data_IF_811438023922
#
_entry.id   IF_811438023922
#
_cell.length_a   1.000
_cell.length_b   1.000
_cell.length_c   1.000
_cell.angle_alpha   90.00
_cell.angle_beta   90.00
_cell.angle_gamma   90.00
#
_symmetry.space_group_name_H-M   'P 1'
#
loop_
_entity.id
_entity.type
_entity.pdbx_description
1 polymer ?
#
# COMPACT_ATOMS: atom_id res chain seq x y z
N UNK A 1 17.08 21.81 4.51
CA UNK A 1 17.94 20.87 5.54
C UNK A 1 16.46 19.92 5.50
N UNK A 2 17.24 18.97 6.48
CA UNK A 2 16.34 17.52 6.38
C UNK A 2 15.57 17.04 7.63
N UNK A 3 15.22 17.84 8.55
CA UNK A 3 15.34 17.56 9.99
C UNK A 3 13.35 16.93 9.74
N UNK A 4 13.67 16.36 10.97
CA UNK A 4 12.39 15.25 11.47
C UNK A 4 12.17 15.93 12.63
N UNK A 5 10.67 15.36 13.05
CA UNK A 5 9.85 15.75 14.35
C UNK A 5 10.72 14.36 14.95
N UNK A 6 10.96 14.90 16.28
CA UNK A 6 11.81 13.95 17.16
C UNK A 6 11.43 12.69 17.38
N UNK A 7 11.97 11.70 16.87
CA UNK A 7 11.00 10.27 17.52
C UNK A 7 12.04 9.61 18.71
N UNK A 8 11.52 8.79 19.50
CA UNK A 8 12.08 8.00 20.54
C UNK A 8 12.70 7.11 20.10
N UNK A 9 13.89 6.51 20.01
CA UNK A 9 14.40 5.36 19.59
C UNK A 9 14.24 4.37 20.93
N UNK A 10 13.53 2.95 20.45
CA UNK A 10 13.13 2.50 21.85
C UNK A 10 13.78 0.92 21.88
N UNK A 11 15.12 1.07 20.94
CA UNK A 11 16.24 -0.72 20.94
C UNK A 11 17.16 -0.14 19.94
N UNK A 12 18.27 -1.26 20.95
CA UNK A 12 19.35 -1.45 19.63
C UNK A 12 19.44 -1.95 18.34
N UNK A 13 19.85 -0.96 17.36
CA UNK A 13 19.65 -1.06 16.13
C UNK A 13 20.56 -1.57 15.43
N UNK A 14 21.11 -2.67 15.26
CA UNK A 14 22.62 -3.66 15.06
C UNK A 14 23.38 -3.01 12.92
N UNK A 15 21.81 -2.57 12.59
CA UNK A 15 22.30 -2.38 11.11
C UNK A 15 22.92 -0.88 11.08
N UNK A 16 23.37 -0.09 11.80
CA UNK A 16 24.04 1.06 11.73
C UNK A 16 25.25 0.98 12.28
N UNK A 17 26.05 2.56 11.78
CA UNK A 17 27.34 2.54 11.91
C UNK A 17 27.44 3.91 12.40
N UNK A 18 28.25 4.48 13.89
CA UNK A 18 28.18 5.52 13.65
C UNK A 18 29.71 6.12 12.84
N UNK A 19 29.24 7.86 12.09
CA UNK A 19 30.60 7.89 11.43
C UNK A 19 30.85 9.33 11.87
N UNK A 20 29.93 9.89 13.23
CA UNK A 20 30.73 10.95 13.87
C UNK A 20 29.65 11.26 15.34
N UNK A 21 30.12 11.50 16.07
CA UNK A 21 29.69 11.66 17.75
C UNK A 21 30.42 12.93 18.55
N UNK A 22 29.24 13.34 19.59
CA UNK A 22 29.86 14.62 20.23
C UNK A 22 28.82 13.65 21.62
N UNK A 23 29.37 14.46 22.69
CA UNK A 23 28.35 14.27 23.97
C UNK A 23 27.16 14.04 23.54
N UNK A 24 26.14 14.63 22.69
CA UNK A 24 24.71 14.83 22.68
C UNK A 24 24.60 14.12 21.84
N UNK A 25 24.89 14.37 20.71
CA UNK A 25 24.42 13.73 19.18
C UNK A 25 25.21 12.99 18.63
N UNK A 26 24.62 11.66 17.84
CA UNK A 26 24.92 10.41 16.79
C UNK A 26 25.08 11.27 16.06
N UNK A 27 25.57 11.17 14.29
CA UNK A 27 25.65 10.95 13.09
C UNK A 27 26.04 9.44 12.94
N UNK A 28 25.04 8.24 12.21
CA UNK A 28 24.83 7.17 12.06
C UNK A 28 24.57 6.60 10.22
N UNK A 29 25.31 5.94 9.57
CA UNK A 29 25.45 5.32 8.43
C UNK A 29 24.65 4.20 8.22
N UNK A 30 24.06 3.80 7.52
CA UNK A 30 23.39 2.48 7.32
C UNK A 30 24.53 1.17 7.05
N UNK A 31 24.86 0.31 7.21
CA UNK A 31 25.75 -0.90 6.39
C UNK A 31 25.38 -1.34 5.79
N UNK A 32 26.05 -1.57 4.88
CA UNK A 32 26.17 -2.02 3.37
C UNK A 32 25.63 -0.82 2.33
N UNK A 33 25.64 0.61 2.76
CA UNK A 33 25.64 1.77 2.08
C UNK A 33 26.67 2.33 1.53
N UNK A 34 27.43 2.14 0.39
CA UNK A 34 28.26 2.73 -0.26
C UNK A 34 29.78 1.98 0.18
N UNK A 35 29.96 0.85 0.46
CA UNK A 35 30.97 0.02 0.78
C UNK A 35 31.00 -0.69 -0.10
N UNK A 36 32.44 -0.84 -0.46
CA UNK A 36 32.43 -1.84 -1.49
C UNK A 36 33.34 -3.33 -0.62
N UNK A 37 32.70 -4.50 -0.50
CA UNK A 37 33.15 -5.56 0.34
C UNK A 37 32.34 -6.18 0.21
N UNK A 38 32.72 -7.89 0.53
CA UNK A 38 31.63 -8.81 1.25
C UNK A 38 30.33 -8.32 2.42
N UNK A 39 30.47 -7.33 3.33
CA UNK A 39 29.12 -6.99 3.50
C UNK A 39 28.28 -6.50 2.59
N UNK A 40 28.46 -5.67 1.47
CA UNK A 40 27.41 -5.67 0.65
C UNK A 40 25.97 -6.26 0.49
N UNK A 41 26.70 -8.09 0.07
CA UNK A 41 25.89 -8.75 -0.43
C UNK A 41 24.93 -9.76 1.05
N UNK A 42 25.23 -9.18 2.27
CA UNK A 42 24.16 -10.02 3.07
C UNK A 42 22.81 -8.92 3.45
N UNK A 43 22.72 -7.55 3.09
CA UNK A 43 22.38 -6.32 2.99
C UNK A 43 21.51 -6.16 1.74
N UNK A 44 21.74 -6.62 0.44
CA UNK A 44 21.23 -7.24 -1.01
C UNK A 44 20.05 -7.34 -0.88
N UNK A 45 19.84 -8.48 -0.43
CA UNK A 45 19.23 -9.47 -0.52
C UNK A 45 17.64 -9.66 0.40
N UNK A 46 18.16 -9.28 1.21
CA UNK A 46 16.63 -8.61 2.48
C UNK A 46 15.76 -7.13 1.91
N UNK A 47 16.89 -6.30 1.58
CA UNK A 47 16.66 -5.27 1.18
C UNK A 47 15.81 -5.00 -0.38
N UNK A 48 15.71 -6.12 -1.15
CA UNK A 48 14.72 -6.60 -2.47
C UNK A 48 13.81 -6.80 -2.47
N UNK A 49 13.05 -7.52 -1.28
CA UNK A 49 11.98 -7.92 -0.86
C UNK A 49 11.10 -7.24 0.31
N UNK A 50 11.54 -6.20 0.75
CA UNK A 50 11.06 -5.37 1.57
C UNK A 50 10.91 -3.79 0.79
N UNK A 51 11.09 -3.31 -0.63
CA UNK A 51 11.62 -2.02 -1.09
C UNK A 51 10.95 -0.83 -0.71
N UNK A 52 11.65 -0.51 0.92
CA UNK A 52 11.62 0.66 1.16
C UNK A 52 13.16 0.83 1.58
N UNK A 53 13.84 1.63 0.70
CA UNK A 53 15.21 2.14 1.17
C UNK A 53 15.30 2.75 2.42
N UNK A 54 15.19 3.00 3.87
CA UNK A 54 15.25 3.86 5.02
C UNK A 54 16.78 4.51 4.78
N UNK A 55 16.02 6.02 4.60
CA UNK A 55 17.33 6.79 4.31
C UNK A 55 18.42 6.74 4.68
N UNK A 56 19.75 6.37 4.26
CA UNK A 56 20.81 5.68 4.77
C UNK A 56 21.71 6.59 6.10
N UNK A 57 21.44 7.92 6.02
CA UNK A 57 21.80 8.62 7.23
C UNK A 57 21.20 9.11 8.33
N UNK A 58 21.68 9.52 9.35
CA UNK A 58 20.51 9.74 10.61
C UNK A 58 21.38 10.18 11.55
N UNK A 59 20.74 11.79 12.29
CA UNK A 59 21.29 12.37 13.61
C UNK A 59 20.30 11.99 14.89
N UNK A 60 20.97 11.44 15.34
CA UNK A 60 20.08 11.11 16.76
C UNK A 60 20.79 12.03 18.04
N UNK A 61 19.60 12.60 18.89
CA UNK A 61 19.91 12.92 19.96
C UNK A 61 19.87 11.93 20.53
N UNK A 62 21.08 11.60 21.77
CA UNK A 62 21.35 10.68 23.22
C UNK A 62 21.31 11.61 24.30
N UNK A 63 21.23 10.76 25.08
CA UNK A 63 21.72 10.76 26.65
C UNK A 63 21.55 9.28 27.21
N UNK A 64 22.92 9.08 28.29
CA UNK A 64 23.17 8.06 28.66
C UNK A 64 23.73 8.39 29.83
N UNK A 65 23.09 7.62 31.16
CA UNK A 65 23.28 8.16 32.36
C UNK A 65 22.55 6.59 33.22
N UNK A 66 23.49 6.51 33.67
CA UNK A 66 23.14 4.87 34.94
C UNK A 66 22.22 3.65 34.36
N UNK A 67 20.78 4.48 34.85
CA UNK A 67 19.74 2.83 34.01
C UNK A 67 18.31 3.91 32.96
N UNK A 68 18.88 5.32 32.53
CA UNK A 68 18.15 6.06 31.53
C UNK A 68 18.88 6.34 30.49
N UNK A 69 18.32 5.39 29.19
CA UNK A 69 18.98 5.72 27.91
C UNK A 69 17.81 6.13 27.07
N UNK A 70 18.01 7.43 26.77
CA UNK A 70 17.34 8.25 25.96
C UNK A 70 17.90 8.30 24.24
N UNK A 71 17.01 8.02 23.47
CA UNK A 71 17.60 8.57 22.14
C UNK A 71 16.76 9.08 21.17
N UNK A 72 16.61 10.09 20.49
CA UNK A 72 15.62 10.65 19.56
C UNK A 72 16.21 10.32 18.38
N UNK A 73 15.24 10.46 17.09
CA UNK A 73 15.77 10.39 15.96
C UNK A 73 15.59 11.74 15.80
N UNK A 74 16.44 12.65 14.77
CA UNK A 74 16.05 14.46 14.99
C UNK A 74 15.95 14.68 13.06
N UNK A 75 16.85 14.30 12.35
CA UNK A 75 17.56 14.42 11.22
C UNK A 75 17.68 13.05 10.60
N UNK A 76 17.05 12.77 9.23
CA UNK A 76 16.95 11.64 8.04
C UNK A 76 17.37 12.31 6.75
N UNK A 77 18.56 11.60 6.26
CA UNK A 77 18.54 12.21 4.71
C UNK A 77 18.83 10.80 3.66
N UNK A 78 18.82 11.07 2.59
CA UNK A 78 19.13 10.23 1.43
C UNK A 78 20.97 10.34 1.04
N UNK A 79 21.07 11.34 0.99
CA UNK A 79 21.97 11.77 0.88
C UNK A 79 23.35 12.63 1.83
N UNK A 80 24.80 11.88 1.60
CA UNK A 80 25.49 12.46 2.72
C UNK A 80 25.53 13.77 3.04
N UNK A 81 25.56 14.69 1.84
CA UNK A 81 25.79 15.58 1.79
C UNK A 81 24.58 16.51 2.32
N UNK A 82 23.57 16.53 2.61
CA UNK A 82 22.60 17.03 3.12
C UNK A 82 22.25 16.77 4.52
N UNK A 83 22.73 15.48 5.11
CA UNK A 83 23.25 15.32 6.90
C UNK A 83 23.86 15.65 7.30
N UNK A 84 25.10 16.40 6.51
CA UNK A 84 26.19 17.07 6.93
C UNK A 84 26.13 18.36 6.96
N UNK A 85 25.07 18.98 6.51
CA UNK A 85 24.54 20.40 6.51
C UNK A 85 23.66 20.59 7.87
N UNK A 86 23.02 19.75 8.29
CA UNK A 86 22.13 19.51 9.37
C UNK A 86 23.58 18.86 10.65
N UNK A 87 23.92 18.11 10.52
CA UNK A 87 25.29 18.02 11.43
C UNK A 87 26.22 19.20 11.57
N UNK A 88 26.04 20.32 10.82
CA UNK A 88 27.11 21.13 10.85
C UNK A 88 26.42 22.34 11.87
N UNK A 89 24.70 22.59 11.04
CA UNK A 89 24.14 23.20 11.74
C UNK A 89 23.67 23.07 13.34
N UNK A 90 23.74 21.75 13.73
CA UNK A 90 23.75 21.48 15.08
C UNK A 90 24.59 21.97 15.80
N UNK A 91 26.23 21.49 15.37
CA UNK A 91 27.37 22.25 16.06
C UNK A 91 27.62 23.31 15.90
N UNK A 92 26.97 24.02 15.12
CA UNK A 92 26.98 25.85 15.06
C UNK A 92 26.08 26.72 15.91
N UNK A 93 24.81 26.30 16.21
CA UNK A 93 24.05 26.82 16.70
C UNK A 93 23.49 26.07 17.75
N UNK A 94 23.47 24.60 17.69
CA UNK A 94 22.94 23.98 19.52
C UNK A 94 23.53 23.11 20.50
N UNK A 95 24.72 22.99 19.74
CA UNK A 95 26.03 22.25 20.64
C UNK A 95 26.50 23.72 21.45
N UNK A 96 27.07 24.79 21.28
CA UNK A 96 27.47 25.73 21.99
C UNK A 96 26.75 26.14 23.53
N UNK A 97 25.13 26.24 23.06
CA UNK A 97 24.62 25.91 24.01
C UNK A 97 24.46 25.15 25.68
N UNK A 98 24.65 23.73 24.89
CA UNK A 98 23.92 22.66 25.69
C UNK A 98 24.57 22.77 26.89
N UNK A 99 25.83 23.05 27.16
CA UNK A 99 26.67 23.01 28.35
C UNK A 99 26.51 23.98 29.55
N UNK A 100 25.56 24.98 29.08
CA UNK A 100 24.59 25.81 30.20
C UNK A 100 24.08 25.40 30.81
N UNK A 101 23.07 24.33 30.49
CA UNK A 101 21.56 23.39 31.52
C UNK A 101 22.54 22.35 32.52
N UNK A 102 21.42 22.99 33.76
CA UNK A 102 22.05 22.37 34.63
C UNK A 102 21.34 21.03 34.67
N UNK A 103 20.41 20.37 34.07
CA UNK A 103 20.03 18.85 34.19
C UNK A 103 19.43 18.54 32.21
N UNK A 104 19.79 17.58 32.43
CA UNK A 104 19.47 16.60 31.01
C UNK A 104 17.94 16.77 30.56
N UNK A 105 16.72 16.93 31.07
CA UNK A 105 15.61 17.20 30.72
C UNK A 105 15.35 18.57 29.92
N UNK A 106 16.23 19.78 30.75
CA UNK A 106 16.64 20.75 30.06
C UNK A 106 16.87 21.00 28.58
N UNK A 107 18.16 20.14 28.57
CA UNK A 107 18.74 20.17 27.39
C UNK A 107 17.97 19.06 25.99
N UNK A 108 17.04 18.29 26.90
CA UNK A 108 16.29 17.30 25.81
C UNK A 108 15.18 18.42 25.23
N UNK A 109 14.35 18.75 26.15
CA UNK A 109 13.34 20.09 26.20
C UNK A 109 14.06 20.72 24.89
N UNK A 110 14.97 21.48 25.37
CA UNK A 110 15.44 22.75 24.29
C UNK A 110 15.62 22.22 23.12
N UNK A 111 16.70 20.86 23.13
CA UNK A 111 16.86 19.99 21.52
C UNK A 111 15.61 19.87 20.90
N UNK A 112 14.76 19.29 21.35
CA UNK A 112 13.16 19.04 20.68
C UNK A 112 12.61 19.96 20.16
N UNK A 113 12.59 20.53 20.97
CA UNK A 113 11.50 22.07 20.47
C UNK A 113 12.32 22.64 19.32
N UNK A 114 13.53 22.99 19.34
CA UNK A 114 14.49 23.54 18.65
C UNK A 114 14.33 22.53 17.06
N UNK A 115 14.47 21.75 17.21
CA UNK A 115 14.15 20.89 15.65
C UNK A 115 12.67 20.91 15.58
N UNK A 116 11.51 20.55 16.55
CA UNK A 116 10.56 21.16 15.97
C UNK A 116 9.74 22.38 15.54
N UNK A 117 10.57 23.11 15.86
CA UNK A 117 10.73 24.70 15.24
C UNK A 117 11.48 24.81 13.77
N UNK A 118 12.14 24.21 13.63
CA UNK A 118 12.70 23.81 12.09
C UNK A 118 12.08 23.31 11.28
N UNK A 119 11.41 22.22 12.05
CA UNK A 119 10.38 21.17 10.80
C UNK A 119 8.97 22.52 10.63
N UNK A 120 8.67 23.22 11.71
CA UNK A 120 7.80 23.73 11.17
C UNK A 120 7.77 25.21 9.88
N UNK A 121 8.81 25.64 10.39
CA UNK A 121 9.14 26.43 9.70
C UNK A 121 9.32 25.69 8.20
N UNK A 122 10.25 25.01 7.89
CA UNK A 122 10.46 24.10 6.60
C UNK A 122 8.88 23.98 6.00
N UNK A 123 7.97 23.56 6.93
CA UNK A 123 6.28 23.47 6.33
C UNK A 123 5.55 24.72 5.74
N UNK A 124 6.05 26.09 6.19
CA UNK A 124 5.73 27.21 5.90
C UNK A 124 6.26 27.37 4.58
N UNK A 125 7.40 27.34 4.13
CA UNK A 125 7.82 27.73 3.36
C UNK A 125 7.68 27.11 1.61
N UNK A 126 7.71 26.64 1.75
CA UNK A 126 6.99 25.30 -0.06
C UNK A 126 6.71 24.25 0.30
N UNK A 127 5.16 24.67 -0.10
CA UNK A 127 4.51 23.44 -0.88
C UNK A 127 4.93 23.10 -2.32
N UNK A 128 5.51 21.99 -2.25
CA UNK A 128 6.56 20.55 -3.48
C UNK A 128 7.52 19.73 -3.19
N UNK A 129 7.23 19.24 -2.26
CA UNK A 129 7.91 17.84 -1.67
C UNK A 129 7.28 16.68 -1.44
N UNK A 130 6.44 16.62 -1.66
CA UNK A 130 5.06 15.14 -0.54
C UNK A 130 6.01 13.80 -0.80
N UNK A 131 7.32 13.43 -1.00
CA UNK A 131 7.89 12.32 -1.10
C UNK A 131 8.57 11.62 0.34
N UNK A 132 9.01 12.73 1.76
CA UNK A 132 9.63 12.03 2.51
C UNK A 132 9.37 12.09 3.99
N UNK A 133 7.42 11.95 4.07
CA UNK A 133 7.21 11.83 4.99
C UNK A 133 6.77 10.39 5.21
N UNK A 134 7.28 9.27 4.85
CA UNK A 134 6.43 7.78 4.65
C UNK A 134 7.11 7.26 5.66
N UNK A 135 7.74 7.08 6.31
CA UNK A 135 8.60 6.05 7.45
C UNK A 135 8.73 6.49 8.85
N UNK A 136 8.06 7.81 8.98
CA UNK A 136 7.97 8.07 10.83
C UNK A 136 6.34 7.51 10.85
N UNK A 137 5.56 7.78 9.84
CA UNK A 137 4.59 7.36 10.28
C UNK A 137 3.96 6.13 10.19
N UNK A 138 5.19 5.44 9.64
CA UNK A 138 4.53 3.34 10.11
C UNK A 138 4.27 2.75 10.98
N UNK A 139 4.60 3.26 12.17
CA UNK A 139 4.38 2.67 13.73
C UNK A 139 3.14 3.34 14.05
N UNK A 140 2.90 4.94 14.36
CA UNK A 140 1.62 5.19 14.49
C UNK A 140 0.27 4.79 13.54
N UNK A 141 0.39 4.64 12.12
CA UNK A 141 -0.66 4.25 11.24
C UNK A 141 -0.98 2.41 11.46
N UNK A 142 0.37 2.01 11.46
CA UNK A 142 0.41 0.21 12.10
C UNK A 142 -0.92 0.27 13.35
N UNK A 143 0.08 0.78 14.65
CA UNK A 143 -1.20 0.97 15.93
C UNK A 143 -2.22 1.72 15.36
N UNK A 144 -2.90 2.44 14.99
CA UNK A 144 -4.04 3.21 14.23
C UNK A 144 -5.00 1.98 13.23
N UNK A 145 -4.09 1.34 12.40
CA UNK A 145 -4.77 0.50 11.67
C UNK A 145 -5.30 -1.02 12.54
N UNK A 146 -4.41 -1.31 13.15
CA UNK A 146 -4.98 -2.48 14.54
C UNK A 146 -5.88 -1.82 15.22
N UNK A 147 -6.07 -0.74 15.79
CA UNK A 147 -7.05 -0.30 16.81
C UNK A 147 -8.34 0.11 16.10
N UNK A 148 -8.16 0.45 14.73
CA UNK A 148 -9.34 1.34 14.15
C UNK A 148 -10.09 -0.30 13.21
N UNK A 149 -9.18 -1.55 13.22
CA UNK A 149 -9.87 -2.70 12.34
C UNK A 149 -10.18 -3.61 13.07
N UNK A 150 -10.06 -3.53 14.64
CA UNK A 150 -10.26 -4.45 15.36
C UNK A 150 -9.01 -6.02 15.33
N UNK A 151 -7.76 -5.66 14.56
CA UNK A 151 -7.17 -7.11 14.51
C UNK A 151 -6.00 -7.42 15.09
N UNK A 152 -5.65 -8.52 15.46
CA UNK A 152 -4.66 -8.98 16.29
C UNK A 152 -3.38 -8.39 16.09
N UNK A 153 -2.41 -8.49 17.34
CA UNK A 153 -1.05 -7.91 16.70
C UNK A 153 -0.21 -8.57 15.59
N UNK A 154 -0.79 -9.81 15.65
CA UNK A 154 0.19 -10.22 14.65
C UNK A 154 -0.44 -10.14 12.84
N UNK A 155 -1.46 -9.24 12.66
CA UNK A 155 -1.52 -8.82 11.15
C UNK A 155 -0.79 -8.00 11.03
N UNK A 156 -0.17 -8.46 10.00
CA UNK A 156 0.85 -7.51 9.17
C UNK A 156 0.58 -6.35 8.30
N UNK A 157 0.86 -5.48 8.35
CA UNK A 157 0.28 -3.86 7.08
C UNK A 157 1.42 -4.59 6.59
N UNK A 158 1.04 -4.33 5.21
CA UNK A 158 1.38 -4.58 3.85
C UNK A 158 2.12 -2.87 3.23
N UNK A 159 0.96 -2.23 2.90
CA UNK A 159 0.89 -1.05 2.57
C UNK A 159 -0.26 -0.22 2.84
N UNK A 160 -0.10 1.09 2.64
CA UNK A 160 -1.61 1.86 2.74
C UNK A 160 -1.12 3.14 1.69
N UNK A 161 -2.13 3.40 0.77
CA UNK A 161 -2.54 4.57 0.43
C UNK A 161 -3.42 5.34 0.31
N UNK A 162 -3.94 6.64 0.03
CA UNK A 162 -5.04 7.75 0.11
C UNK A 162 -5.82 7.24 -1.33
N UNK A 163 -7.08 7.09 -1.16
CA UNK A 163 -7.95 6.88 -1.93
C UNK A 163 -9.24 7.35 -1.67
N UNK A 164 -10.45 7.50 -2.69
CA UNK A 164 -11.73 8.21 -2.30
C UNK A 164 -12.40 6.05 -2.92
N UNK A 165 -13.52 6.40 -1.40
CA UNK A 165 -14.38 5.13 -1.53
C UNK A 165 -15.48 5.50 -2.29
N UNK A 166 -16.32 5.10 -3.01
CA UNK A 166 -17.63 5.77 -3.43
C UNK A 166 -18.52 4.76 -3.03
N UNK A 167 -19.62 5.52 -2.07
CA UNK A 167 -20.78 5.07 -1.40
C UNK A 167 -21.88 5.53 -2.62
N UNK A 168 -21.81 4.90 -3.53
CA UNK A 168 -22.97 5.16 -4.67
C UNK A 168 -22.39 6.42 -5.38
N UNK A 169 -23.11 7.42 -5.19
CA UNK A 169 -22.81 8.74 -5.95
C UNK A 169 -21.75 9.77 -4.93
N UNK A 170 -21.58 8.98 -3.60
CA UNK A 170 -21.35 9.91 -2.66
C UNK A 170 -19.62 9.28 -2.18
N UNK A 171 -18.43 10.23 -2.54
CA UNK A 171 -17.05 10.47 -2.42
C UNK A 171 -16.91 10.43 -1.36
N UNK A 172 -16.30 9.29 -0.67
CA UNK A 172 -15.17 9.32 0.94
C UNK A 172 -14.32 9.36 0.64
N UNK A 173 -13.02 10.52 0.89
CA UNK A 173 -12.23 10.28 0.75
C UNK A 173 -11.51 9.70 2.16
N UNK A 174 -10.55 9.26 1.97
CA UNK A 174 -9.94 8.26 3.40
C UNK A 174 -8.40 7.45 2.80
N UNK A 175 -8.11 6.64 3.47
CA UNK A 175 -6.81 5.81 3.60
C UNK A 175 -7.90 4.12 3.41
N UNK A 176 -6.97 3.40 2.24
CA UNK A 176 -7.11 1.80 2.12
C UNK A 176 -5.78 1.40 2.31
N UNK A 177 -5.79 0.15 3.24
CA UNK A 177 -4.45 -0.45 4.10
C UNK A 177 -4.81 -1.78 3.58
N UNK A 178 -3.73 -2.31 3.17
CA UNK A 178 -3.43 -3.92 2.80
C UNK A 178 -2.61 -4.79 3.83
N UNK A 179 -2.93 -5.42 4.33
CA UNK A 179 -2.39 -6.39 4.50
C UNK A 179 -2.17 -7.58 4.64
N UNK A 180 -1.42 -8.48 4.87
CA UNK A 180 -1.28 -9.36 4.55
C UNK A 180 -2.67 -10.70 4.33
N UNK A 181 -3.64 -10.65 5.60
CA UNK A 181 -5.08 -11.12 5.67
C UNK A 181 -6.14 -10.43 5.12
N UNK A 182 -5.96 -8.66 5.20
CA UNK A 182 -6.89 -7.99 4.86
C UNK A 182 -6.81 -6.96 4.07
N UNK A 183 -6.95 -6.86 3.42
CA UNK A 183 -7.63 -5.32 2.65
C UNK A 183 -9.02 -4.13 3.54
N UNK A 184 -8.60 -3.27 4.13
CA UNK A 184 -9.09 -2.53 4.89
C UNK A 184 -9.61 -0.92 4.67
N UNK A 185 -10.21 -0.17 5.11
CA UNK A 185 -10.36 1.38 4.48
C UNK A 185 -10.97 2.00 5.31
N UNK A 186 -10.52 3.18 5.81
CA UNK A 186 -11.14 4.13 6.89
C UNK A 186 -10.96 5.76 6.20
N UNK A 187 -12.23 6.31 6.55
CA UNK A 187 -12.48 7.56 6.23
C UNK A 187 -13.28 7.95 7.21
N UNK A 188 -12.70 9.67 7.76
CA UNK A 188 -13.62 10.23 8.68
C UNK A 188 -13.69 11.65 8.27
N UNK A 189 -15.02 12.17 7.64
CA UNK A 189 -15.05 13.11 7.44
C UNK A 189 -16.65 13.99 8.06
N UNK A 190 -16.31 15.09 8.77
CA UNK A 190 -17.63 15.78 9.77
C UNK A 190 -18.60 15.20 10.18
N UNK A 191 -17.45 14.48 11.07
CA UNK A 191 -17.94 13.24 11.93
C UNK A 191 -18.92 12.19 11.20
N UNK A 192 -18.92 12.07 10.42
CA UNK A 192 -19.10 10.65 9.81
C UNK A 192 -17.81 9.25 9.45
N UNK A 193 -17.73 8.43 9.96
CA UNK A 193 -17.20 7.69 9.90
C UNK A 193 -17.19 6.08 9.20
N UNK A 194 -16.59 6.29 8.23
CA UNK A 194 -16.77 4.62 6.98
C UNK A 194 -15.48 4.16 7.57
N UNK A 195 -15.68 2.63 7.73
CA UNK A 195 -14.87 1.67 7.68
C UNK A 195 -15.07 0.22 6.86
N UNK A 196 -14.27 -0.27 5.91
CA UNK A 196 -14.55 -1.47 5.62
C UNK A 196 -13.55 -2.21 5.83
N UNK A 197 -13.60 -3.61 6.01
CA UNK A 197 -13.08 -4.59 6.21
C UNK A 197 -12.84 -5.79 5.76
N UNK A 198 -12.33 -6.03 4.64
CA UNK A 198 -12.34 -7.44 3.95
C UNK A 198 -10.85 -8.54 4.01
N UNK A 199 -11.47 -9.61 4.22
CA UNK A 199 -10.37 -10.83 3.95
C UNK A 199 -10.22 -10.82 2.29
N UNK A 200 -8.79 -11.17 2.07
CA UNK A 200 -8.53 -11.59 0.53
C UNK A 200 -9.18 -12.75 0.11
N UNK A 201 -9.30 -13.67 1.18
CA UNK A 201 -9.87 -15.04 0.82
C UNK A 201 -11.63 -14.55 0.62
N UNK A 202 -12.32 -13.58 0.97
CA UNK A 202 -13.49 -13.41 0.41
C UNK A 202 -13.74 -12.65 -0.73
N UNK A 203 -12.44 -12.17 -1.15
CA UNK A 203 -12.56 -11.20 -2.69
C UNK A 203 -12.92 -12.38 -3.60
N UNK A 204 -13.85 -12.35 -4.89
CA UNK A 204 -13.76 -13.20 -5.72
C UNK A 204 -13.34 -12.67 -7.15
N UNK A 205 -13.29 -11.02 -7.33
CA UNK A 205 -12.90 -10.35 -8.35
C UNK A 205 -12.51 -8.90 -7.79
N UNK A 206 -10.94 -8.88 -8.19
CA UNK A 206 -10.64 -7.66 -8.27
C UNK A 206 -10.55 -7.24 -9.88
N UNK A 207 -11.06 -6.05 -10.16
CA UNK A 207 -11.33 -5.47 -11.31
C UNK A 207 -10.54 -4.22 -11.93
N UNK A 208 -9.68 -4.24 -12.91
CA UNK A 208 -9.09 -2.70 -12.90
C UNK A 208 -9.76 -1.81 -14.19
N UNK A 209 -10.42 -0.49 -13.51
CA UNK A 209 -11.51 0.13 -14.06
C UNK A 209 -10.44 1.51 -14.77
N UNK A 210 -10.75 1.43 -16.40
CA UNK A 210 -9.70 2.69 -17.18
C UNK A 210 -10.16 3.16 -18.06
N UNK A 211 -11.43 3.83 -17.51
CA UNK A 211 -12.24 5.11 -17.89
C UNK A 211 -11.35 6.12 -18.83
N UNK A 212 -11.62 6.48 -20.24
CA UNK A 212 -10.68 7.87 -20.76
C UNK A 212 -11.30 8.80 -20.18
N UNK A 213 -12.60 9.47 -19.32
CA UNK A 213 -12.51 10.94 -18.76
C UNK A 213 -12.77 10.83 -17.60
N UNK A 214 -12.43 9.32 -16.71
CA UNK A 214 -12.46 9.64 -15.06
C UNK A 214 -11.35 8.75 -14.73
N UNK A 215 -11.07 9.31 -13.63
CA UNK A 215 -9.88 8.64 -12.38
C UNK A 215 -10.34 6.99 -12.87
N UNK A 216 -8.78 6.47 -12.75
CA UNK A 216 -8.53 4.96 -12.76
C UNK A 216 -8.76 4.49 -11.47
N UNK A 217 -9.79 3.17 -11.70
CA UNK A 217 -10.73 2.92 -10.37
C UNK A 217 -10.18 1.32 -9.82
N UNK A 218 -10.74 0.46 -8.70
CA UNK A 218 -10.50 -0.60 -8.30
C UNK A 218 -11.72 -0.50 -8.06
N UNK A 219 -12.30 -1.65 -8.53
CA UNK A 219 -13.55 -2.42 -8.00
C UNK A 219 -13.28 -4.04 -7.82
N UNK A 220 -13.47 -3.96 -6.15
CA UNK A 220 -13.31 -5.13 -5.04
C UNK A 220 -15.03 -6.13 -5.17
N UNK A 221 -14.91 -7.14 -5.55
CA UNK A 221 -16.14 -7.78 -5.61
C UNK A 221 -15.81 -8.77 -4.97
N UNK A 222 -17.22 -8.71 -3.66
CA UNK A 222 -17.12 -9.94 -2.86
C UNK A 222 -18.48 -10.50 -2.84
N UNK A 223 -18.85 -12.15 -2.47
CA UNK A 223 -20.06 -12.60 -2.19
C UNK A 223 -21.10 -11.67 -1.95
N UNK A 224 -20.74 -10.41 -0.84
CA UNK A 224 -21.99 -10.15 -0.36
C UNK A 224 -21.88 -8.65 -0.99
N UNK A 225 -21.41 -8.01 -2.17
CA UNK A 225 -21.54 -6.47 -2.26
C UNK A 225 -20.04 -6.28 -3.53
N UNK A 226 -20.31 -4.82 -4.08
CA UNK A 226 -19.37 -4.22 -4.85
C UNK A 226 -18.34 -3.15 -3.66
N UNK A 227 -17.26 -2.78 -4.19
CA UNK A 227 -16.65 -1.31 -3.67
C UNK A 227 -15.44 -1.16 -4.49
N UNK A 228 -16.17 0.56 -5.01
CA UNK A 228 -15.53 1.25 -5.82
C UNK A 228 -14.73 2.33 -5.39
N UNK A 229 -13.17 2.08 -5.77
CA UNK A 229 -12.31 2.83 -5.14
C UNK A 229 -11.59 4.09 -6.23
N UNK A 230 -11.34 4.90 -6.04
CA UNK A 230 -10.35 5.63 -7.28
C UNK A 230 -9.77 7.31 -7.31
N UNK A 231 -9.19 7.83 -7.16
CA UNK A 231 -7.99 8.88 -7.39
C UNK A 231 -6.92 8.39 -6.48
N UNK A 232 -6.27 7.37 -7.05
CA UNK A 232 -5.17 6.91 -6.12
C UNK A 232 -4.04 7.69 -6.66
N UNK A 233 -3.20 7.89 -5.69
CA UNK A 233 -1.69 8.83 -6.14
C UNK A 233 -1.17 7.66 -6.87
N UNK A 234 -0.64 6.86 -6.66
CA UNK A 234 -0.23 5.53 -7.99
C UNK A 234 -0.36 4.33 -8.12
N UNK A 235 -1.91 4.81 -8.84
CA UNK A 235 -2.70 3.21 -8.93
C UNK A 235 -2.28 2.00 -10.01
N UNK A 236 -1.10 1.85 -10.65
CA UNK A 236 -0.61 0.74 -11.19
C UNK A 236 0.15 -0.23 -10.11
N UNK A 237 0.95 0.59 -9.20
CA UNK A 237 1.58 0.21 -7.87
C UNK A 237 0.76 -0.41 -7.03
N UNK A 238 -0.59 0.19 -6.80
CA UNK A 238 -1.45 -0.10 -5.86
C UNK A 238 -2.20 -1.11 -6.39
N UNK A 239 -2.60 -1.33 -7.36
CA UNK A 239 -3.45 -2.72 -7.63
C UNK A 239 -2.44 -3.72 -8.15
N UNK A 240 -1.89 -3.58 -8.54
CA UNK A 240 -0.33 -4.49 -8.73
C UNK A 240 -0.26 -5.44 -7.48
N UNK A 241 0.22 -4.31 -6.26
CA UNK A 241 -0.08 -5.14 -4.91
C UNK A 241 -1.35 -6.12 -4.35
N UNK A 242 -2.29 -5.18 -4.67
CA UNK A 242 -3.87 -5.73 -4.21
C UNK A 242 -3.95 -6.78 -4.66
N UNK A 243 -3.67 -7.11 -6.11
CA UNK A 243 -3.98 -8.60 -6.89
C UNK A 243 -2.95 -9.64 -6.29
N UNK A 244 -1.10 -9.28 -5.89
CA UNK A 244 -0.54 -10.40 -5.84
C UNK A 244 -1.38 -10.36 -4.48
N UNK A 245 -1.81 -10.15 -3.46
CA UNK A 245 -2.52 -10.70 -1.60
C UNK A 245 -3.48 -11.45 -2.05
N UNK A 246 -4.24 -10.29 -2.98
CA UNK A 246 -5.74 -11.46 -3.55
C UNK A 246 -5.14 -12.69 -3.93
N UNK A 247 -3.79 -13.20 -4.86
CA UNK A 247 -3.59 -14.29 -5.61
C UNK A 247 -2.81 -15.06 -3.67
N UNK A 248 -1.84 -14.52 -3.50
CA UNK A 248 -1.15 -15.19 -2.01
C UNK A 248 -2.37 -15.93 -1.26
N UNK A 249 -3.03 -15.36 -1.00
CA UNK A 249 -4.72 -15.87 -0.09
C UNK A 249 -5.07 -17.07 -0.62
N UNK A 250 -5.41 -16.82 -2.25
CA UNK A 250 -6.31 -17.96 -2.60
C UNK A 250 -4.95 -19.21 -3.12
N UNK A 251 -3.99 -19.04 -3.01
CA UNK A 251 -2.88 -20.13 -2.95
C UNK A 251 -2.71 -20.65 -1.74
N UNK A 252 -2.59 -19.81 -0.60
CA UNK A 252 -2.60 -20.43 0.38
C UNK A 252 -3.93 -21.41 1.31
N UNK A 253 -5.09 -20.49 0.19
CA UNK A 253 -6.27 -21.69 0.80
C UNK A 253 -6.32 -22.93 0.10
N UNK A 254 -5.43 -23.18 -1.65
CA UNK A 254 -5.42 -24.17 -1.72
C UNK A 254 -4.57 -25.29 -1.23
N UNK A 255 -3.42 -24.60 -0.68
CA UNK A 255 -1.89 -25.59 0.29
C UNK A 255 -2.27 -25.56 1.20
N UNK A 256 -3.11 -25.24 2.11
CA UNK A 256 -4.30 -25.35 3.33
C UNK A 256 -4.44 -27.13 3.60
N UNK A 257 -3.76 -27.97 4.10
CA UNK A 257 -4.01 -29.58 3.94
C UNK A 257 -5.32 -30.15 4.53
N UNK A 258 -6.57 -29.37 4.39
CA UNK A 258 -7.58 -29.85 4.58
C UNK A 258 -8.78 -29.49 3.00
N UNK A 259 -8.33 -29.14 2.49
CA UNK A 259 -8.94 -29.21 0.84
C UNK A 259 -8.68 -30.24 0.48
N UNK A 260 -9.53 -31.02 0.98
CA UNK A 260 -10.26 -32.70 0.42
C UNK A 260 -10.70 -32.37 -0.98
N UNK A 261 -10.15 -32.06 -2.63
CA UNK A 261 -10.65 -32.12 -3.60
C UNK A 261 -11.44 -32.83 -4.03
N UNK A 262 -13.09 -32.74 -3.49
CA UNK A 262 -13.70 -33.66 -4.04
C UNK A 262 -13.85 -33.99 -4.90
N UNK A 263 -13.96 -35.37 -5.36
CA UNK A 263 -13.21 -35.92 -6.25
C UNK A 263 -14.43 -35.78 -7.30
N UNK A 264 -15.94 -35.45 -6.67
CA UNK A 264 -16.90 -35.56 -7.54
C UNK A 264 -16.55 -34.26 -8.69
N UNK A 265 -16.74 -33.19 -8.02
CA UNK A 265 -16.79 -31.77 -8.70
C UNK A 265 -15.58 -31.53 -9.73
N UNK A 266 -14.23 -32.34 -9.28
CA UNK A 266 -13.39 -32.61 -10.95
C UNK A 266 -13.95 -33.35 -11.62
N UNK A 267 -14.52 -34.98 -11.04
CA UNK A 267 -14.98 -35.50 -12.13
C UNK A 267 -15.93 -34.97 -12.81
N UNK A 268 -16.55 -33.78 -12.78
CA UNK A 268 -17.82 -32.79 -12.98
C UNK A 268 -17.29 -32.14 -13.55
N UNK A 269 -16.44 -31.06 -13.41
CA UNK A 269 -16.01 -30.39 -14.29
C UNK A 269 -15.37 -31.08 -15.35
N UNK A 270 -14.53 -32.09 -15.67
CA UNK A 270 -14.38 -33.04 -16.53
C UNK A 270 -15.22 -33.48 -17.82
N UNK A 271 -16.07 -34.16 -16.97
CA UNK A 271 -17.55 -34.41 -17.73
C UNK A 271 -18.40 -33.38 -18.06
N UNK A 272 -18.09 -32.05 -17.93
CA UNK A 272 -18.97 -30.83 -18.09
C UNK A 272 -17.82 -29.93 -19.41
N UNK A 273 -16.64 -30.37 -19.40
CA UNK A 273 -15.98 -29.84 -20.28
C UNK A 273 -15.95 -30.87 -21.12
N UNK A 274 -15.51 -32.02 -20.72
CA UNK A 274 -16.07 -33.14 -22.47
C UNK A 274 -17.26 -32.76 -23.04
N UNK A 275 -18.74 -32.50 -22.14
CA UNK A 275 -19.95 -32.79 -22.67
C UNK A 275 -19.53 -30.93 -23.82
N UNK A 276 -18.96 -29.92 -23.22
CA UNK A 276 -18.69 -28.65 -24.22
C UNK A 276 -18.17 -28.30 -25.31
N UNK A 277 -17.34 -29.69 -25.50
CA UNK A 277 -16.77 -29.78 -26.48
C UNK A 277 -17.08 -30.23 -27.90
N UNK A 278 -17.85 -31.07 -27.78
CA UNK A 278 -18.86 -31.95 -28.59
C UNK A 278 -19.75 -31.23 -28.92
N UNK A 279 -20.46 -30.02 -29.33
CA UNK A 279 -21.30 -29.13 -29.72
C UNK A 279 -20.50 -27.80 -30.47
N UNK A 280 -19.77 -27.74 -31.09
CA UNK A 280 -19.03 -27.13 -32.76
C UNK A 280 -20.38 -27.44 -33.37
N UNK A 281 -21.46 -26.83 -33.80
CA UNK A 281 -22.23 -26.82 -34.54
C UNK A 281 -21.59 -25.39 -35.68
N UNK A 282 -20.84 -26.31 -36.60
CA UNK A 282 -20.42 -25.02 -37.49
C UNK A 282 -21.36 -25.11 -38.59
N UNK A 283 -22.64 -24.29 -37.89
CA UNK A 283 -23.10 -23.67 -38.98
C UNK A 283 -23.51 -21.94 -38.82
N UNK A 284 -22.58 -21.33 -40.32
CA UNK A 284 -22.59 -19.72 -40.57
C UNK A 284 -23.43 -19.48 -39.63
N UNK A 285 -23.03 -18.02 -39.38
CA UNK A 285 -24.24 -16.93 -38.49
C UNK A 285 -25.61 -17.00 -39.43
N UNK A 286 -25.34 -16.82 -41.10
CA UNK A 286 -25.60 -16.67 -41.79
C UNK A 286 -26.80 -17.22 -42.29
N UNK A 287 -26.59 -19.06 -41.88
CA UNK A 287 -27.21 -19.97 -42.26
C UNK A 287 -28.31 -20.19 -40.62
N UNK A 288 -27.61 -20.04 -39.57
CA UNK A 288 -28.75 -19.97 -38.50
C UNK A 288 -29.87 -18.52 -38.37
N UNK A 289 -29.31 -17.37 -39.66
CA UNK A 289 -30.54 -16.65 -39.32
C UNK A 289 -31.80 -17.14 -40.12
N UNK A 290 -30.78 -17.39 -41.22
CA UNK A 290 -31.86 -18.05 -42.58
C UNK A 290 -32.86 -18.53 -41.70
N UNK A 291 -32.46 -19.80 -41.42
CA UNK A 291 -33.06 -20.88 -40.40
C UNK A 291 -34.11 -20.64 -39.33
N UNK A 292 -33.91 -19.40 -38.82
CA UNK A 292 -34.42 -18.84 -37.93
C UNK A 292 -35.84 -18.32 -38.53
N UNK A 293 -35.98 -17.38 -39.34
CA UNK A 293 -36.49 -16.52 -40.21
C UNK A 293 -37.44 -17.46 -40.80
N UNK A 294 -36.78 -18.71 -41.39
CA UNK A 294 -37.59 -19.53 -41.95
C UNK A 294 -38.90 -20.28 -41.38
N UNK A 295 -38.61 -20.28 -39.87
CA UNK A 295 -39.38 -20.50 -38.66
C UNK A 295 -40.86 -19.95 -38.18
N UNK A 296 -40.41 -18.67 -38.66
CA UNK A 296 -41.48 -17.69 -38.06
C UNK A 296 -42.78 -17.16 -38.82
N UNK A 297 -43.77 -17.64 -38.34
CA UNK A 297 -45.22 -17.31 -39.27
C UNK A 297 -45.34 -16.48 -39.93
N UNK A 298 -44.81 -15.16 -39.50
CA UNK A 298 -44.36 -13.75 -40.45
C UNK A 298 -44.26 -14.02 -41.67
N UNK A 299 -42.78 -14.86 -42.26
CA UNK A 299 -42.43 -15.57 -43.42
C UNK A 299 -43.20 -16.03 -44.21
N UNK A 300 -43.96 -17.65 -43.37
CA UNK A 300 -44.87 -18.78 -44.21
C UNK A 300 -46.01 -17.49 -44.45
N UNK A 301 -46.37 -16.53 -44.34
CA UNK A 301 -47.26 -15.42 -44.88
C UNK A 301 -46.95 -14.55 -45.92
N UNK A 302 -45.87 -14.02 -45.94
CA UNK A 302 -45.22 -13.38 -47.12
C UNK A 302 -44.81 -14.29 -48.54
N UNK A 303 -44.32 -15.30 -48.09
CA UNK A 303 -44.16 -16.20 -49.30
C UNK A 303 -45.20 -17.20 -49.71
N UNK A 304 -46.38 -17.33 -48.62
CA UNK A 304 -47.13 -17.44 -49.90
C UNK A 304 -48.21 -16.17 -50.26
N UNK A 305 -47.89 -15.04 -50.14
CA UNK A 305 -48.52 -13.69 -50.57
C UNK A 305 -48.34 -13.55 -52.16
N UNK A 306 -47.02 -13.93 -52.28
CA UNK A 306 -45.90 -13.64 -53.35
C UNK A 306 -45.99 -14.76 -54.86
N UNK A 307 -46.00 -15.90 -53.95
CA UNK A 307 -46.52 -17.22 -54.89
C UNK A 307 -48.05 -16.68 -55.60
N UNK A 308 -49.04 -16.08 -54.97
CA UNK A 308 -50.00 -15.85 -55.78
C UNK A 308 -50.11 -14.75 -56.74
N UNK A 309 -48.96 -14.27 -56.88
CA UNK A 309 -49.45 -12.99 -58.10
C UNK A 309 -48.30 -13.06 -59.34
N UNK A 310 -47.63 -14.12 -59.26
CA UNK A 310 -46.66 -14.37 -60.93
C UNK A 310 -48.20 -14.50 -61.64
N UNK A 311 -48.26 -13.46 -62.48
CA UNK A 311 -48.92 -13.95 -63.89
C UNK A 311 -48.48 -15.50 -64.81
N UNK A 312 -49.17 -16.12 -64.88
CA UNK A 312 -48.86 -16.90 -66.59
C UNK A 312 -47.65 -16.34 -66.93
#
# INVERSE_FOLDING_TARGET
MVWTRPEPLLVSQPFWVNECQNLYFLLQRRKGHGTKGIGSLFVATLDSVFDTRPAPFRILYHHEAEDIHVSFVIAIAVHHSEILKDWAWIENNILPTLGSFDNEEDVRRFVLTKIEGLCSLDESGMGAFVGDKEHISNHAVVHKFHKDFELSADEKLVNYYSCTYWKGKMPCQGKIYFSVNFLCFHSFLVGNQTKIKLRWTDITKLEKNMPLLLPQSITVVTRNGSYDFSMFMNFEETYKLAFQLANLAMKQLIEEEGFSEDPTLRNKHFYESSKKKNKKNNVPFVKRDLDARQRSESYRKLTRRIIMHLPK
#
